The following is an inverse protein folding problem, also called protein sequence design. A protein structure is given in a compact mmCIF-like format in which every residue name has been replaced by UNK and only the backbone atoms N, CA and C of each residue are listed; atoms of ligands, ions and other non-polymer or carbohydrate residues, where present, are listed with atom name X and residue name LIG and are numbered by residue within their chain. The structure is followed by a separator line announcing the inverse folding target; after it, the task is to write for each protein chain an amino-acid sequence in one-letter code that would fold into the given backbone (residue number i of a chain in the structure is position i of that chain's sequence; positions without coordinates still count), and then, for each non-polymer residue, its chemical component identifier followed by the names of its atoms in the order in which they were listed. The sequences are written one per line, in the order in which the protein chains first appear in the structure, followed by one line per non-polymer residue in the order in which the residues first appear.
data_IF_116802781443
#
_entry.id   IF_116802781443
#
_cell.length_a   1.000
_cell.length_b   1.000
_cell.length_c   1.000
_cell.angle_alpha   90.00
_cell.angle_beta   90.00
_cell.angle_gamma   90.00
#
_symmetry.space_group_name_H-M   'P 1'
#
loop_
_entity.id
_entity.type
_entity.pdbx_description
1 polymer ?
#
# COMPACT_ATOMS: atom_id res chain seq x y z
N UNK A 1 -16.97 22.79 55.58
CA UNK A 1 -17.07 22.50 54.79
C UNK A 1 -15.04 22.55 53.72
N UNK A 2 -14.54 21.49 54.78
CA UNK A 2 -12.94 21.88 54.64
C UNK A 2 -12.43 20.39 54.92
N UNK A 3 -13.18 19.65 55.44
CA UNK A 3 -13.01 17.86 55.78
C UNK A 3 -12.92 17.44 54.70
N UNK A 4 -14.11 17.59 53.55
CA UNK A 4 -14.46 16.77 52.49
C UNK A 4 -13.04 16.77 51.72
N UNK A 5 -12.32 18.34 51.16
CA UNK A 5 -11.63 18.77 50.55
C UNK A 5 -9.98 17.66 50.71
N UNK A 6 -9.94 17.54 52.02
CA UNK A 6 -8.53 17.01 52.44
C UNK A 6 -8.64 15.60 52.02
N UNK A 7 -10.02 14.38 52.06
CA UNK A 7 -9.63 13.31 51.83
C UNK A 7 -9.88 13.27 50.29
N UNK A 8 -10.56 14.43 49.47
CA UNK A 8 -10.23 13.98 48.11
C UNK A 8 -8.66 14.93 47.22
N UNK A 9 -8.02 15.00 48.10
CA UNK A 9 -6.88 15.50 48.11
C UNK A 9 -5.74 14.01 48.12
N UNK A 10 -6.19 13.23 48.87
CA UNK A 10 -5.47 12.18 49.46
C UNK A 10 -5.38 10.93 48.37
N UNK A 11 -6.86 11.09 47.97
CA UNK A 11 -7.17 10.55 46.95
C UNK A 11 -7.12 10.58 45.79
N UNK A 12 -6.11 11.77 45.37
CA UNK A 12 -5.76 11.98 43.94
C UNK A 12 -4.18 11.90 43.66
N UNK A 13 -3.86 11.97 44.78
CA UNK A 13 -2.22 12.14 45.21
C UNK A 13 -2.03 10.18 44.89
N UNK A 14 -2.80 9.26 45.39
CA UNK A 14 -2.92 7.87 44.96
C UNK A 14 -3.02 7.12 43.99
N UNK A 15 -3.80 8.18 43.10
CA UNK A 15 -3.88 7.66 41.85
C UNK A 15 -2.91 8.36 40.60
N UNK A 16 -1.46 9.23 41.23
CA UNK A 16 -0.79 9.73 40.64
C UNK A 16 0.22 8.98 40.66
N UNK A 17 0.70 8.30 41.61
CA UNK A 17 2.02 6.89 41.70
C UNK A 17 2.17 6.31 40.83
N UNK A 18 1.45 6.44 39.53
CA UNK A 18 1.47 5.68 37.98
C UNK A 18 3.03 6.28 37.67
N UNK A 19 4.04 6.56 38.04
CA UNK A 19 5.28 6.28 38.12
C UNK A 19 5.20 4.66 37.74
N UNK A 20 4.76 3.71 37.35
CA UNK A 20 4.74 2.45 37.21
C UNK A 20 5.71 2.06 36.19
N UNK A 21 7.43 2.28 36.50
CA UNK A 21 8.22 1.85 35.38
C UNK A 21 7.43 0.30 34.85
N UNK A 22 7.25 0.39 33.70
CA UNK A 22 6.52 -1.44 33.12
C UNK A 22 7.71 -2.14 32.42
N UNK A 23 7.32 -3.05 33.20
CA UNK A 23 8.49 -4.15 33.33
C UNK A 23 9.01 -4.48 31.86
N UNK A 24 10.19 -4.76 31.81
CA UNK A 24 10.33 -5.21 30.13
C UNK A 24 9.73 -6.27 30.10
N UNK A 25 9.69 -7.29 30.82
CA UNK A 25 8.44 -8.13 29.89
C UNK A 25 7.21 -7.69 29.71
N UNK A 26 6.89 -7.00 30.27
CA UNK A 26 5.37 -6.46 30.25
C UNK A 26 5.67 -5.62 28.77
N UNK A 27 6.80 -4.46 28.61
CA UNK A 27 7.22 -4.02 27.42
C UNK A 27 7.35 -4.97 26.15
N UNK A 28 7.98 -6.00 26.23
CA UNK A 28 8.24 -6.56 25.22
C UNK A 28 6.73 -7.74 25.06
N UNK A 29 6.12 -8.09 25.98
CA UNK A 29 4.79 -8.88 25.62
C UNK A 29 3.84 -7.89 24.80
N UNK A 30 3.78 -6.82 25.46
CA UNK A 30 3.09 -5.66 24.39
C UNK A 30 3.85 -5.16 22.97
N UNK A 31 4.97 -5.00 22.80
CA UNK A 31 5.84 -4.94 21.39
C UNK A 31 5.02 -6.12 20.83
N UNK A 32 5.32 -7.39 21.14
CA UNK A 32 4.67 -9.07 20.92
C UNK A 32 3.26 -8.49 20.12
N UNK A 33 2.61 -8.27 21.42
CA UNK A 33 0.63 -7.97 20.99
C UNK A 33 1.01 -7.27 19.82
N UNK A 34 1.53 -6.18 19.56
CA UNK A 34 1.50 -5.46 18.67
C UNK A 34 2.10 -5.51 17.48
N UNK A 35 2.87 -6.07 17.05
CA UNK A 35 3.46 -6.99 15.82
C UNK A 35 2.38 -7.94 15.64
N UNK A 36 1.79 -8.88 16.25
CA UNK A 36 0.29 -9.51 15.90
C UNK A 36 -0.67 -9.08 15.52
N UNK A 37 -0.71 -7.59 16.05
CA UNK A 37 -2.21 -6.97 15.85
C UNK A 37 -1.51 -6.68 14.25
N UNK A 38 -0.36 -5.85 13.84
CA UNK A 38 -0.33 -5.55 12.56
C UNK A 38 -0.47 -6.50 11.62
N UNK A 39 0.04 -7.85 12.07
CA UNK A 39 -0.46 -9.01 10.96
C UNK A 39 -1.71 -9.29 10.89
N UNK A 40 -2.88 -8.79 11.52
CA UNK A 40 -4.31 -8.59 10.81
C UNK A 40 -4.65 -7.87 10.13
N UNK A 41 -4.05 -6.72 9.88
CA UNK A 41 -4.02 -6.30 9.18
C UNK A 41 -3.70 -6.64 7.59
N UNK A 42 -4.26 -7.73 7.17
CA UNK A 42 -4.23 -8.61 5.97
C UNK A 42 -4.87 -7.66 4.69
N UNK A 43 -4.17 -6.40 4.13
CA UNK A 43 -4.93 -5.50 3.21
C UNK A 43 -4.59 -6.71 2.06
N UNK A 44 -6.12 -6.88 1.86
CA UNK A 44 -5.92 -7.47 0.20
C UNK A 44 -5.28 -7.25 -0.65
N UNK A 45 -5.07 -7.60 -1.57
CA UNK A 45 -4.26 -7.00 -2.84
C UNK A 45 -5.23 -5.69 -3.55
N UNK A 46 -5.06 -4.81 -3.49
CA UNK A 46 -6.31 -4.27 -4.29
C UNK A 46 -6.79 -4.06 -5.40
N UNK A 47 -7.79 -4.57 -5.82
CA UNK A 47 -8.24 -5.27 -6.78
C UNK A 47 -8.07 -4.31 -7.84
N UNK A 48 -7.13 -4.42 -9.09
CA UNK A 48 -6.97 -4.06 -10.03
C UNK A 48 -8.66 -3.30 -10.67
N UNK A 49 -8.62 -1.85 -10.54
CA UNK A 49 -9.98 -1.54 -11.37
C UNK A 49 -9.97 -2.25 -12.56
N UNK A 50 -11.14 -2.52 -12.79
CA UNK A 50 -11.89 -2.67 -14.21
C UNK A 50 -11.33 -2.26 -15.47
N UNK A 51 -11.70 -0.51 -15.13
CA UNK A 51 -11.23 0.14 -16.00
C UNK A 51 -9.27 0.40 -16.36
N UNK A 52 -8.13 -0.05 -15.25
CA UNK A 52 -7.23 -0.18 -15.49
C UNK A 52 -6.48 -1.19 -15.98
N UNK A 53 -7.81 -2.37 -16.21
CA UNK A 53 -7.18 -3.25 -17.75
C UNK A 53 -6.91 -2.87 -19.48
N UNK A 54 -6.17 -3.20 -19.76
CA UNK A 54 -6.11 -3.11 -20.68
C UNK A 54 -7.24 -2.93 -22.26
N UNK A 55 -7.75 -2.26 -22.85
CA UNK A 55 -8.75 -2.65 -23.86
C UNK A 55 -8.44 -3.81 -24.97
N UNK A 56 -7.02 -3.43 -25.35
CA UNK A 56 -6.39 -4.77 -26.00
C UNK A 56 -5.03 -4.46 -26.00
N UNK A 57 -4.49 -5.86 -25.75
CA UNK A 57 -2.75 -6.26 -25.91
C UNK A 57 -2.75 -7.60 -26.72
N UNK A 58 -1.20 -7.62 -26.93
CA UNK A 58 -0.87 -8.35 -27.80
C UNK A 58 0.82 -7.86 -28.16
N UNK A 59 1.32 -8.64 -29.38
CA UNK A 59 3.03 -8.15 -29.78
C UNK A 59 2.23 -8.02 -31.63
N UNK A 60 2.71 -6.78 -31.16
CA UNK A 60 3.19 -6.11 -32.51
C UNK A 60 4.41 -6.82 -33.25
N UNK A 61 4.62 -6.89 -34.34
CA UNK A 61 5.70 -7.70 -35.22
C UNK A 61 6.36 -6.54 -35.43
N UNK A 62 7.87 -6.60 -35.31
CA UNK A 62 8.71 -5.40 -35.99
C UNK A 62 10.11 -6.08 -36.50
N UNK A 63 10.02 -7.21 -36.36
CA UNK A 63 10.69 -7.81 -38.07
C UNK A 63 10.33 -9.42 -38.22
N UNK A 64 11.06 -10.38 -38.76
CA UNK A 64 10.36 -11.45 -39.47
C UNK A 64 10.66 -12.72 -37.82
N UNK A 65 11.75 -12.29 -36.82
CA UNK A 65 11.80 -12.66 -35.65
C UNK A 65 11.63 -11.89 -34.64
N UNK A 66 11.34 -10.72 -34.41
CA UNK A 66 10.92 -9.91 -32.95
C UNK A 66 9.59 -9.59 -32.87
N UNK A 67 9.15 -9.49 -31.62
CA UNK A 67 7.54 -9.13 -31.98
C UNK A 67 7.73 -7.69 -30.28
N UNK A 68 7.17 -6.63 -30.46
CA UNK A 68 7.03 -6.00 -29.12
C UNK A 68 5.76 -6.20 -28.37
N UNK A 69 5.67 -6.62 -27.63
CA UNK A 69 4.32 -6.74 -26.54
C UNK A 69 3.90 -5.19 -26.64
N UNK A 70 2.57 -4.64 -26.51
CA UNK A 70 1.48 -3.96 -26.27
C UNK A 70 0.90 -3.92 -25.40
N UNK A 71 0.42 -3.29 -24.71
CA UNK A 71 -0.96 -2.94 -23.62
C UNK A 71 -1.54 -1.83 -24.13
N UNK A 72 -2.84 -1.80 -24.89
CA UNK A 72 -3.52 -0.81 -25.28
C UNK A 72 -4.76 -0.05 -24.91
N UNK A 73 -5.22 1.01 -24.29
CA UNK A 73 -5.76 1.29 -23.26
C UNK A 73 -6.68 2.90 -23.77
N UNK A 74 -8.14 2.30 -24.39
CA UNK A 74 -8.97 3.62 -25.28
C UNK A 74 -9.15 4.51 -24.01
N UNK A 75 -9.15 6.06 -24.49
CA UNK A 75 -9.67 7.26 -23.76
C UNK A 75 -10.90 6.61 -23.31
N UNK A 76 -11.39 7.45 -22.04
CA UNK A 76 -11.98 7.35 -20.76
C UNK A 76 -13.10 7.99 -21.31
N UNK A 77 -12.66 8.78 -21.98
CA UNK A 77 -13.47 10.38 -22.45
C UNK A 77 -12.87 10.98 -23.78
N UNK A 78 -13.18 10.29 -24.82
CA UNK A 78 -12.72 10.24 -25.81
C UNK A 78 -13.17 11.50 -27.01
N UNK A 79 -12.20 12.61 -28.19
CA UNK A 79 -12.76 13.62 -28.14
C UNK A 79 -13.92 12.83 -29.97
N UNK A 80 -15.11 13.83 -29.75
CA UNK A 80 -15.69 13.36 -30.98
C UNK A 80 -15.19 14.01 -32.30
N UNK A 81 -14.64 13.49 -33.35
CA UNK A 81 -15.06 12.30 -34.01
C UNK A 81 -13.72 11.67 -33.53
N UNK A 82 -14.45 10.24 -32.78
CA UNK A 82 -13.50 9.31 -32.31
C UNK A 82 -12.12 9.03 -33.25
N UNK A 83 -11.89 8.94 -34.30
CA UNK A 83 -10.55 9.32 -35.01
C UNK A 83 -9.49 10.71 -34.66
N UNK A 84 -10.39 11.75 -34.07
CA UNK A 84 -9.50 12.73 -33.51
C UNK A 84 -9.02 12.76 -32.16
N UNK A 85 -9.36 11.56 -31.61
CA UNK A 85 -8.49 11.48 -30.02
C UNK A 85 -7.44 11.16 -30.08
N UNK A 86 -6.34 11.30 -29.70
CA UNK A 86 -4.91 11.23 -30.31
C UNK A 86 -4.45 10.13 -29.33
N UNK A 87 -3.28 10.06 -29.71
CA UNK A 87 -2.83 8.99 -29.30
C UNK A 87 -1.33 8.85 -28.43
N UNK A 88 -1.38 8.42 -27.02
CA UNK A 88 -0.48 8.36 -26.36
C UNK A 88 0.68 7.20 -26.57
N UNK A 89 1.68 7.27 -26.79
CA UNK A 89 3.09 6.06 -26.91
C UNK A 89 3.71 6.91 -25.54
N UNK A 90 3.42 5.51 -24.31
CA UNK A 90 4.34 5.31 -23.61
C UNK A 90 5.14 4.28 -23.74
N UNK A 91 6.73 4.70 -23.81
CA UNK A 91 7.92 3.92 -23.75
C UNK A 91 8.59 3.84 -22.46
N UNK A 92 8.42 3.13 -21.64
CA UNK A 92 9.64 2.48 -20.22
C UNK A 92 11.19 2.60 -20.95
N UNK A 93 11.43 3.36 -20.03
CA UNK A 93 13.39 3.20 -20.53
C UNK A 93 14.21 2.30 -19.46
N UNK A 94 15.25 1.82 -19.42
CA UNK A 94 15.76 1.23 -18.49
C UNK A 94 16.37 0.16 -19.47
N UNK A 95 17.58 -0.72 -18.78
CA UNK A 95 17.92 -1.87 -19.02
C UNK A 95 17.34 -3.24 -19.10
N UNK A 96 16.45 -3.92 -19.40
CA UNK A 96 16.48 -5.59 -18.82
C UNK A 96 17.44 -5.99 -19.01
N UNK A 97 18.20 -6.70 -17.62
CA UNK A 97 19.05 -7.85 -17.84
C UNK A 97 18.57 -8.80 -17.67
N UNK A 98 18.50 -9.50 -18.98
CA UNK A 98 18.30 -10.87 -19.00
C UNK A 98 19.11 -11.85 -18.29
N UNK A 99 18.51 -12.43 -17.03
CA UNK A 99 19.28 -13.57 -16.16
C UNK A 99 19.23 -14.52 -17.55
N UNK A 100 19.87 -14.95 -18.41
CA UNK A 100 19.86 -16.29 -18.48
C UNK A 100 21.06 -17.08 -18.08
N UNK A 101 20.04 -17.81 -17.07
CA UNK A 101 21.11 -18.79 -16.57
C UNK A 101 20.61 -20.11 -17.25
N UNK A 102 20.98 -21.02 -18.09
CA UNK A 102 20.65 -21.93 -18.92
C UNK A 102 22.40 -22.28 -18.24
N UNK A 103 21.99 -23.66 -17.12
CA UNK A 103 22.93 -24.67 -16.73
C UNK A 103 21.91 -25.67 -16.40
#
# INVERSE_FOLDING_TARGET
MIINKLNTLTQLTSIIDTSQVMDSKTLTLLLLISSWLHILQVHGVPAIPKQALPTLSGYLPVTSSSAMYYAYYEAQNPIPPLPDTPILIWLQGGFVKLMTHFG
#
